data_IF_103461131801
#
_entry.id   IF_103461131801
#
_cell.length_a   1.000
_cell.length_b   1.000
_cell.length_c   1.000
_cell.angle_alpha   90.00
_cell.angle_beta   90.00
_cell.angle_gamma   90.00
#
_symmetry.space_group_name_H-M   'P 1'
#
loop_
_entity.id
_entity.type
_entity.pdbx_description
1 polymer ?
#
# COMPACT_ATOMS: atom_id res chain seq x y z
N UNK A 1 14.48 -6.18 -2.21
CA UNK A 1 13.70 -5.32 -3.63
C UNK A 1 13.24 -3.99 -3.73
N UNK A 2 12.50 -3.22 -4.49
CA UNK A 2 12.09 -2.40 -4.42
C UNK A 2 10.31 -2.02 -3.93
N UNK A 3 10.20 -0.98 -3.01
CA UNK A 3 9.24 -0.89 -2.71
C UNK A 3 8.56 0.70 -2.99
N UNK A 4 6.90 0.55 -2.91
CA UNK A 4 6.58 1.39 -2.98
C UNK A 4 5.67 1.70 -1.41
N UNK A 5 5.95 2.22 0.04
CA UNK A 5 5.22 2.26 1.15
C UNK A 5 4.27 3.20 0.85
N UNK A 6 3.04 2.99 1.61
CA UNK A 6 2.03 3.63 1.82
C UNK A 6 2.10 3.86 3.03
N UNK A 7 1.39 4.81 3.84
CA UNK A 7 0.87 4.77 5.37
C UNK A 7 -0.62 5.61 5.91
N UNK A 8 -1.02 4.69 6.65
CA UNK A 8 -2.63 5.79 6.99
C UNK A 8 -2.77 5.41 8.55
N UNK A 9 -3.42 6.75 8.98
CA UNK A 9 -3.83 6.56 10.57
C UNK A 9 -5.13 7.11 10.68
N UNK A 10 -6.01 6.07 11.81
CA UNK A 10 -7.24 6.06 12.31
C UNK A 10 -8.31 4.65 12.57
N UNK A 11 -8.63 4.82 12.86
CA UNK A 11 -8.93 3.21 12.87
C UNK A 11 -9.08 2.35 12.97
N UNK A 12 -9.14 1.40 13.07
CA UNK A 12 -8.88 0.12 12.78
C UNK A 12 -10.40 -0.72 12.54
N UNK A 13 -10.55 -1.69 11.92
CA UNK A 13 -10.01 -1.86 10.65
C UNK A 13 -9.80 -1.09 9.35
N UNK A 14 -10.66 -0.09 9.15
CA UNK A 14 -11.25 0.79 7.99
C UNK A 14 -10.48 1.49 7.67
N UNK A 15 -8.84 2.11 8.31
CA UNK A 15 -8.25 2.58 7.46
C UNK A 15 -7.11 1.66 6.87
N UNK A 16 -6.71 0.28 6.98
CA UNK A 16 -6.39 -0.39 6.34
C UNK A 16 -7.52 -0.64 5.15
N UNK A 17 -8.28 -1.09 4.75
CA UNK A 17 -9.44 -1.26 3.99
C UNK A 17 -8.91 -0.01 3.18
N UNK A 18 -9.75 1.12 3.79
CA UNK A 18 -9.53 2.46 2.78
C UNK A 18 -7.92 2.41 2.34
N UNK A 19 -7.12 2.27 2.48
CA UNK A 19 -5.65 2.21 2.21
C UNK A 19 -5.38 1.59 1.28
N UNK A 20 -5.71 0.36 1.53
CA UNK A 20 -6.05 -0.58 -0.06
C UNK A 20 -6.65 -0.20 -1.20
N UNK A 21 -7.91 0.79 -1.01
CA UNK A 21 -8.14 1.22 -2.34
C UNK A 21 -7.43 2.33 -2.87
N UNK A 22 -7.10 3.15 -2.18
CA UNK A 22 -6.06 4.19 -2.54
C UNK A 22 -5.03 3.76 -3.41
N UNK A 23 -4.53 2.24 -2.74
CA UNK A 23 -3.39 1.50 -4.01
C UNK A 23 -3.70 1.28 -4.41
N UNK A 24 -5.13 0.86 -4.84
CA UNK A 24 -5.83 0.12 -6.12
C UNK A 24 -5.84 1.22 -7.12
N UNK A 25 -6.33 2.27 -6.44
CA UNK A 25 -6.79 3.44 -7.54
C UNK A 25 -4.86 4.12 -7.67
N UNK A 26 -4.25 4.13 -7.52
CA UNK A 26 -3.35 4.48 -7.41
C UNK A 26 -2.52 3.87 -8.69
N UNK A 27 -2.30 2.58 -8.88
CA UNK A 27 -1.85 1.76 -9.48
C UNK A 27 -2.78 1.78 -11.07
N UNK A 28 -3.89 1.69 -10.97
CA UNK A 28 -5.17 1.84 -11.78
C UNK A 28 -5.11 3.18 -12.56
N UNK A 29 -4.34 4.10 -12.27
CA UNK A 29 -4.13 5.61 -13.13
C UNK A 29 -2.86 5.11 -13.94
N UNK A 30 -3.47 6.09 -15.46
CA UNK A 30 -3.34 5.61 -16.89
C UNK A 30 -1.89 6.21 -16.83
N UNK A 31 -1.29 6.90 -15.81
CA UNK A 31 -0.04 7.79 -15.89
C UNK A 31 0.80 6.89 -14.19
N UNK A 32 0.68 5.76 -13.88
CA UNK A 32 0.94 5.65 -13.06
C UNK A 32 2.76 4.68 -13.27
N UNK A 33 3.93 5.73 -12.97
CA UNK A 33 4.66 5.65 -13.30
C UNK A 33 5.65 4.45 -12.62
N UNK A 34 5.24 3.48 -11.72
CA UNK A 34 5.64 2.19 -11.34
C UNK A 34 4.72 1.07 -11.74
N UNK A 35 5.45 -0.04 -11.51
CA UNK A 35 4.57 -1.14 -12.25
C UNK A 35 5.04 -2.19 -10.84
N UNK A 36 3.72 -3.18 -10.21
CA UNK A 36 3.57 -4.13 -9.22
C UNK A 36 4.49 -4.63 -9.46
N UNK A 37 5.38 -5.31 -8.86
CA UNK A 37 6.43 -7.23 -9.02
C UNK A 37 5.11 -7.96 -8.51
N UNK A 38 4.25 -8.24 -8.21
CA UNK A 38 3.06 -9.49 -7.68
C UNK A 38 3.74 -10.28 -7.30
N UNK A 39 5.14 -10.03 -6.50
CA UNK A 39 5.98 -10.93 -5.68
C UNK A 39 5.25 -11.24 -4.32
N UNK A 40 5.40 -10.08 -3.39
CA UNK A 40 5.31 -10.21 -1.96
C UNK A 40 4.96 -9.01 -1.25
N UNK A 41 3.73 -8.13 -0.97
CA UNK A 41 3.45 -7.42 -0.45
C UNK A 41 3.25 -7.30 0.90
N UNK A 42 3.00 -6.48 1.98
CA UNK A 42 2.59 -6.48 2.94
C UNK A 42 2.39 -5.21 3.85
N UNK A 43 1.43 -6.06 5.00
CA UNK A 43 1.38 -4.71 6.01
C UNK A 43 1.92 -4.72 7.06
N UNK A 44 2.27 -3.38 7.84
CA UNK A 44 3.06 -3.28 8.57
C UNK A 44 2.01 -2.69 9.80
N UNK A 45 1.33 -2.90 11.12
CA UNK A 45 0.89 -2.70 11.49
C UNK A 45 2.21 -2.16 12.80
N UNK A 46 2.19 -0.63 12.62
CA UNK A 46 2.87 0.25 13.86
C UNK A 46 2.04 -0.01 14.90
N UNK A 47 1.02 0.58 15.22
CA UNK A 47 0.13 0.57 16.19
C UNK A 47 -1.19 0.36 16.61
N UNK A 48 -1.83 0.71 17.26
CA UNK A 48 -3.71 0.18 17.26
C UNK A 48 -4.37 0.59 16.21
N UNK A 49 -3.66 2.42 16.04
CA UNK A 49 -4.17 2.94 14.90
C UNK A 49 -3.69 3.47 13.38
N UNK A 50 -2.36 2.71 13.36
CA UNK A 50 -1.45 3.15 12.07
C UNK A 50 -1.23 1.75 11.47
N UNK A 51 -1.17 1.97 10.21
CA UNK A 51 -1.12 1.22 9.00
C UNK A 51 -0.40 1.66 7.86
N UNK A 52 1.33 0.44 7.43
CA UNK A 52 1.70 0.63 6.80
C UNK A 52 1.80 -0.26 5.48
N UNK A 53 1.26 -0.14 4.25
CA UNK A 53 1.25 -0.79 2.97
C UNK A 53 2.10 -0.99 2.28
N UNK A 54 3.25 -2.04 1.93
CA UNK A 54 4.21 -1.95 1.11
C UNK A 54 3.81 -2.79 0.26
N UNK A 55 4.34 -2.08 -1.13
CA UNK A 55 3.99 -2.67 -2.32
C UNK A 55 5.25 -3.34 -3.78
N UNK A 56 5.66 -4.30 -3.43
CA UNK A 56 6.91 -5.04 -4.10
C UNK A 56 6.72 -4.23 -5.83
N UNK A 57 7.64 -3.50 -5.91
CA UNK A 57 8.05 -3.05 -7.74
C UNK A 57 8.64 -3.79 -8.38
N UNK A 58 8.54 -3.98 -9.74
CA UNK A 58 9.53 -4.35 -10.59
C UNK A 58 10.75 -4.14 -11.13
N UNK A 59 12.10 -3.98 -11.16
CA UNK A 59 13.19 -3.68 -10.94
C UNK A 59 13.28 -3.23 -12.24
#
# INVERSE_FOLDING_TARGET
GRYLTFSSKGQMPDIVINLWREIWNYFSAENCPYSRAYTTDFEFYKSENEVEISIALKS
#
